data_IF_352270979890
#
_entry.id   IF_352270979890
#
_cell.length_a   1.000
_cell.length_b   1.000
_cell.length_c   1.000
_cell.angle_alpha   90.00
_cell.angle_beta   90.00
_cell.angle_gamma   90.00
#
_symmetry.space_group_name_H-M   'P 1'
#
loop_
_entity.id
_entity.type
_entity.pdbx_description
1 polymer ?
#
# COMPACT_ATOMS: atom_id res chain seq x y z
N UNK A 1 73.50 6.55 -32.46
CA UNK A 1 72.28 6.13 -32.13
C UNK A 1 71.31 6.57 -30.98
N UNK A 2 69.93 6.13 -31.02
CA UNK A 2 69.54 7.30 -30.14
C UNK A 2 69.74 7.47 -28.90
N UNK A 3 69.09 7.78 -28.05
CA UNK A 3 68.79 7.99 -26.39
C UNK A 3 67.24 7.28 -26.23
N UNK A 4 66.78 6.71 -24.90
CA UNK A 4 65.88 6.65 -24.70
C UNK A 4 64.84 7.62 -24.44
N UNK A 5 63.21 7.70 -25.39
CA UNK A 5 62.86 8.16 -25.16
C UNK A 5 62.09 9.17 -23.99
N UNK A 6 62.18 10.32 -23.37
CA UNK A 6 61.53 10.96 -22.25
C UNK A 6 60.11 10.45 -22.26
N UNK A 7 60.04 9.78 -21.00
CA UNK A 7 58.84 9.96 -20.65
C UNK A 7 58.20 11.06 -19.81
N UNK A 8 57.40 12.27 -19.97
CA UNK A 8 57.07 13.56 -19.69
C UNK A 8 55.47 13.03 -19.55
N UNK A 9 55.32 13.84 -18.32
CA UNK A 9 54.26 13.01 -17.70
C UNK A 9 52.89 13.74 -18.60
N UNK A 10 51.73 12.56 -18.21
CA UNK A 10 50.19 13.08 -18.52
C UNK A 10 49.96 14.33 -18.33
N UNK A 11 49.80 15.42 -19.21
CA UNK A 11 49.09 16.54 -19.66
C UNK A 11 47.28 16.12 -19.48
N UNK A 12 46.81 16.14 -17.76
CA UNK A 12 45.85 16.50 -17.57
C UNK A 12 44.62 17.13 -18.41
N UNK A 13 44.50 16.99 -19.11
CA UNK A 13 43.39 17.91 -20.18
C UNK A 13 41.96 17.10 -19.53
N UNK A 14 42.00 17.85 -18.45
CA UNK A 14 40.56 18.56 -18.32
C UNK A 14 39.75 19.52 -19.10
N UNK A 15 39.20 18.58 -19.97
CA UNK A 15 37.90 19.03 -21.24
C UNK A 15 37.61 18.13 -21.89
N UNK A 16 36.51 16.63 -20.68
CA UNK A 16 35.04 17.31 -21.29
C UNK A 16 33.92 16.42 -20.67
N UNK A 17 33.96 16.98 -19.48
CA UNK A 17 33.17 16.87 -18.49
C UNK A 17 31.42 16.98 -18.80
N UNK A 18 31.30 16.85 -19.75
CA UNK A 18 29.80 17.04 -20.72
C UNK A 18 28.93 17.19 -19.16
N UNK A 19 28.50 18.11 -18.59
CA UNK A 19 27.52 18.49 -17.84
C UNK A 19 26.67 17.27 -17.26
N UNK A 20 26.93 16.75 -16.06
CA UNK A 20 26.03 16.22 -15.19
C UNK A 20 24.83 17.04 -14.62
N UNK A 21 24.70 18.40 -14.64
CA UNK A 21 23.85 19.27 -13.99
C UNK A 21 23.07 19.08 -15.27
N UNK A 22 21.48 18.72 -15.52
CA UNK A 22 19.91 19.12 -15.76
C UNK A 22 19.92 18.13 -17.03
N UNK A 23 20.15 16.79 -16.81
CA UNK A 23 18.97 15.63 -17.60
C UNK A 23 17.36 16.04 -16.99
N UNK A 24 17.10 17.34 -17.45
CA UNK A 24 15.56 17.50 -17.49
C UNK A 24 15.15 16.18 -17.99
N UNK A 25 14.20 15.57 -17.22
CA UNK A 25 13.28 14.15 -18.09
C UNK A 25 13.21 14.90 -19.24
N UNK A 26 13.16 13.88 -20.24
CA UNK A 26 12.59 14.35 -21.29
C UNK A 26 11.36 13.70 -21.07
N UNK A 27 10.62 14.60 -20.89
CA UNK A 27 9.00 14.17 -20.68
C UNK A 27 8.07 13.58 -21.94
N UNK A 28 8.81 15.01 -22.92
CA UNK A 28 8.22 14.24 -24.30
C UNK A 28 8.68 13.15 -24.92
N UNK A 29 9.49 12.36 -24.18
CA UNK A 29 9.53 10.60 -24.70
C UNK A 29 8.76 10.13 -23.52
N UNK A 30 8.14 10.31 -22.58
CA UNK A 30 7.10 9.32 -21.77
C UNK A 30 5.61 9.96 -22.39
N UNK A 31 5.67 10.82 -23.12
CA UNK A 31 4.24 11.30 -23.18
C UNK A 31 4.02 10.97 -24.93
N UNK A 32 5.04 10.51 -25.68
CA UNK A 32 4.93 9.99 -26.90
C UNK A 32 4.13 8.89 -27.04
N UNK A 33 3.21 8.33 -27.42
CA UNK A 33 2.32 6.61 -27.54
C UNK A 33 3.40 5.93 -29.05
N UNK A 34 3.89 7.06 -29.78
CA UNK A 34 4.67 5.97 -30.76
C UNK A 34 5.91 5.77 -30.37
N UNK A 35 6.65 6.41 -29.29
CA UNK A 35 8.27 6.64 -28.84
C UNK A 35 8.74 4.55 -28.85
N UNK A 36 7.92 3.85 -28.61
CA UNK A 36 8.55 2.42 -28.44
C UNK A 36 8.68 2.06 -29.64
N UNK A 37 7.73 2.40 -30.76
CA UNK A 37 7.84 2.01 -32.30
C UNK A 37 9.07 2.47 -32.98
N UNK A 38 9.27 4.03 -32.54
CA UNK A 38 10.40 4.63 -33.26
C UNK A 38 11.38 4.19 -32.64
N UNK A 39 11.45 3.98 -32.01
CA UNK A 39 12.97 3.82 -30.89
C UNK A 39 13.42 2.08 -31.82
N UNK A 40 12.12 1.45 -31.46
CA UNK A 40 12.47 0.27 -32.49
C UNK A 40 12.98 0.06 -33.93
N UNK A 41 12.57 1.11 -33.99
CA UNK A 41 13.12 1.26 -35.94
C UNK A 41 14.45 1.81 -36.32
N UNK A 42 15.00 2.63 -35.00
CA UNK A 42 16.51 3.06 -35.13
C UNK A 42 17.38 1.40 -34.76
N UNK A 43 16.62 0.52 -34.47
CA UNK A 43 17.67 -0.61 -33.73
C UNK A 43 18.16 -1.12 -35.15
N UNK A 44 19.28 -1.81 -35.32
CA UNK A 44 19.80 -2.85 -36.10
C UNK A 44 19.25 -3.97 -36.36
N UNK A 45 18.77 -4.92 -37.37
CA UNK A 45 17.87 -5.65 -37.61
C UNK A 45 18.03 -7.34 -36.65
N UNK A 46 18.88 -7.21 -36.27
CA UNK A 46 19.82 -8.46 -35.48
C UNK A 46 18.86 -8.24 -34.06
N UNK A 47 19.34 -7.26 -33.31
CA UNK A 47 18.72 -6.24 -32.34
C UNK A 47 17.46 -6.66 -31.97
N UNK A 48 16.65 -5.69 -32.81
CA UNK A 48 15.00 -6.09 -33.38
C UNK A 48 14.51 -7.47 -33.01
N UNK A 49 15.56 -8.46 -33.80
CA UNK A 49 15.20 -9.80 -33.67
C UNK A 49 15.13 -10.63 -32.20
N UNK A 50 15.93 -9.91 -31.92
CA UNK A 50 16.09 -10.85 -30.32
C UNK A 50 15.30 -9.95 -29.12
N UNK A 51 15.31 -8.54 -29.57
CA UNK A 51 13.92 -7.34 -28.83
C UNK A 51 12.12 -8.62 -29.35
N UNK A 52 11.88 -8.64 -30.34
CA UNK A 52 10.70 -9.31 -30.66
C UNK A 52 10.37 -10.56 -29.67
N UNK A 53 11.71 -11.77 -29.70
CA UNK A 53 11.72 -12.98 -28.81
C UNK A 53 11.36 -12.67 -27.42
N UNK A 54 12.27 -11.43 -26.86
CA UNK A 54 11.96 -11.20 -25.77
C UNK A 54 10.39 -10.36 -24.99
N UNK A 55 9.94 -10.04 -26.10
CA UNK A 55 8.83 -9.32 -25.74
C UNK A 55 7.62 -10.49 -26.14
N UNK A 56 7.89 -11.60 -26.49
CA UNK A 56 7.37 -12.98 -26.55
C UNK A 56 7.34 -13.60 -25.44
N UNK A 57 8.71 -13.56 -24.60
CA UNK A 57 8.76 -14.03 -23.60
C UNK A 57 8.07 -13.39 -22.45
N UNK A 58 8.18 -12.05 -22.65
CA UNK A 58 7.22 -11.42 -21.74
C UNK A 58 5.75 -11.57 -21.51
N UNK A 59 5.51 -11.55 -22.66
CA UNK A 59 3.77 -11.63 -22.74
C UNK A 59 3.66 -12.86 -22.02
N UNK A 60 4.64 -14.01 -22.22
CA UNK A 60 4.07 -15.44 -21.24
C UNK A 60 4.26 -14.95 -19.91
N UNK A 61 5.24 -14.33 -19.41
CA UNK A 61 5.92 -13.71 -17.88
C UNK A 61 4.29 -13.07 -17.53
N UNK A 62 3.82 -12.03 -18.50
CA UNK A 62 2.50 -11.71 -17.81
C UNK A 62 1.35 -12.56 -17.42
N UNK A 63 1.27 -13.42 -18.98
CA UNK A 63 0.21 -14.58 -18.44
C UNK A 63 -0.10 -15.18 -17.16
N UNK A 64 1.72 -15.99 -17.03
CA UNK A 64 1.29 -16.45 -15.34
C UNK A 64 1.60 -15.23 -14.53
N UNK A 65 1.90 -13.77 -14.41
CA UNK A 65 1.51 -12.93 -13.29
C UNK A 65 -0.21 -13.46 -13.34
N UNK A 66 -0.85 -12.94 -13.97
CA UNK A 66 -2.62 -12.77 -14.22
C UNK A 66 -2.97 -14.24 -13.99
N UNK A 67 -2.49 -15.55 -13.90
CA UNK A 67 -3.19 -16.49 -13.45
C UNK A 67 -2.80 -16.57 -11.69
N UNK A 68 -1.35 -16.22 -11.56
CA UNK A 68 -1.39 -15.80 -10.04
C UNK A 68 -2.16 -15.06 -9.17
N UNK A 69 -2.34 -13.92 -9.95
CA UNK A 69 -3.23 -12.35 -9.69
C UNK A 69 -4.77 -13.35 -9.15
N UNK A 70 -5.38 -14.18 -10.19
CA UNK A 70 -6.07 -14.95 -10.01
C UNK A 70 -6.25 -15.62 -8.54
N UNK A 71 -5.79 -16.24 -8.50
CA UNK A 71 -5.15 -17.33 -7.54
C UNK A 71 -5.49 -16.67 -5.80
N UNK A 72 -4.32 -15.53 -6.00
CA UNK A 72 -4.74 -14.76 -4.94
C UNK A 72 -5.79 -13.85 -4.60
N UNK A 73 -6.72 -13.42 -5.69
CA UNK A 73 -7.98 -12.76 -5.94
C UNK A 73 -9.34 -14.45 -4.90
N UNK A 74 -9.08 -15.21 -5.65
CA UNK A 74 -9.61 -16.50 -4.60
C UNK A 74 -9.26 -17.02 -3.56
N UNK A 75 -7.88 -16.64 -2.99
CA UNK A 75 -7.92 -17.53 -1.89
C UNK A 75 -7.98 -15.70 -0.84
N UNK A 76 -8.00 -14.45 -1.16
CA UNK A 76 -8.38 -13.37 -0.52
C UNK A 76 -10.18 -13.51 -0.08
N UNK A 77 -11.04 -14.11 -1.26
CA UNK A 77 -12.56 -14.42 -1.08
C UNK A 77 -12.53 -15.15 -0.02
N UNK A 78 -11.70 -16.22 -0.03
CA UNK A 78 -11.96 -17.69 0.89
C UNK A 78 -11.49 -17.04 2.46
N UNK A 79 -10.70 -16.13 2.96
CA UNK A 79 -10.27 -15.75 4.23
C UNK A 79 -11.47 -14.14 4.64
N UNK A 80 -11.89 -13.65 3.07
CA UNK A 80 -12.90 -12.42 3.79
C UNK A 80 -14.49 -13.36 3.90
N UNK A 81 -14.71 -14.63 3.62
CA UNK A 81 -15.88 -15.31 4.30
C UNK A 81 -15.61 -16.30 5.77
N UNK A 82 -14.37 -16.03 6.15
CA UNK A 82 -13.78 -16.45 7.25
C UNK A 82 -14.01 -15.11 8.23
N UNK A 83 -13.85 -13.60 7.68
CA UNK A 83 -13.82 -12.78 8.56
C UNK A 83 -15.96 -12.24 8.67
N UNK A 84 -16.49 -12.71 8.10
CA UNK A 84 -17.81 -12.22 7.59
C UNK A 84 -18.41 -12.58 8.76
N UNK A 85 -18.21 -13.94 9.43
CA UNK A 85 -18.77 -14.06 11.20
C UNK A 85 -18.89 -13.44 12.37
N UNK A 86 -17.30 -12.97 11.78
CA UNK A 86 -16.64 -12.01 13.17
C UNK A 86 -17.03 -10.47 12.86
N UNK A 87 -16.99 -10.10 11.50
CA UNK A 87 -17.48 -8.82 11.81
C UNK A 87 -19.32 -8.90 12.19
N UNK A 88 -20.03 -9.88 11.87
CA UNK A 88 -21.85 -9.45 11.96
C UNK A 88 -21.30 -9.73 13.22
N UNK A 89 -20.93 -10.27 14.59
CA UNK A 89 -20.55 -10.64 15.99
C UNK A 89 -20.47 -9.10 16.29
N UNK A 90 -19.34 -8.64 15.74
CA UNK A 90 -18.71 -7.49 16.14
C UNK A 90 -19.90 -6.05 15.99
N UNK A 91 -20.85 -6.33 14.90
CA UNK A 91 -21.85 -5.66 14.44
C UNK A 91 -22.41 -5.65 15.51
N UNK A 92 -23.16 -6.55 16.21
CA UNK A 92 -24.22 -6.81 16.84
C UNK A 92 -24.10 -6.29 18.43
N UNK A 93 -22.28 -5.96 18.90
CA UNK A 93 -22.12 -6.06 20.07
C UNK A 93 -22.25 -4.22 19.76
N UNK A 94 -21.57 -3.66 19.18
CA UNK A 94 -21.33 -2.18 18.19
C UNK A 94 -23.02 -1.50 18.63
N UNK A 95 -24.00 -2.46 17.86
CA UNK A 95 -25.57 -1.26 17.24
C UNK A 95 -26.03 -1.56 19.35
N UNK A 96 -25.68 -2.47 20.17
CA UNK A 96 -26.57 -3.07 21.12
C UNK A 96 -27.65 -4.26 20.57
N UNK A 97 -27.64 -4.82 19.90
CA UNK A 97 -28.60 -5.82 19.07
C UNK A 97 -27.90 -6.79 20.34
N UNK A 98 -27.13 -7.49 20.53
CA UNK A 98 -26.94 -8.44 21.55
C UNK A 98 -26.06 -8.39 22.14
N UNK A 99 -25.75 -8.50 23.68
CA UNK A 99 -24.91 -8.20 24.83
C UNK A 99 -23.67 -9.37 24.72
N UNK A 100 -22.52 -8.79 25.02
CA UNK A 100 -21.54 -9.66 25.03
C UNK A 100 -21.92 -10.57 26.28
N UNK A 101 -20.94 -12.03 26.03
CA UNK A 101 -21.22 -13.05 26.76
C UNK A 101 -19.72 -12.46 27.83
N UNK A 102 -20.13 -13.10 29.33
CA UNK A 102 -19.26 -12.91 30.38
C UNK A 102 -17.36 -13.96 29.49
N UNK A 103 -17.55 -14.92 28.96
CA UNK A 103 -16.67 -14.95 28.48
C UNK A 103 -16.03 -14.59 27.52
N UNK A 104 -16.45 -14.08 26.40
CA UNK A 104 -16.55 -13.02 25.25
C UNK A 104 -15.58 -11.58 26.20
N UNK A 105 -15.99 -11.15 27.32
CA UNK A 105 -15.62 -10.19 27.84
C UNK A 105 -14.09 -10.49 28.77
N UNK A 106 -14.12 -11.99 29.20
CA UNK A 106 -12.89 -12.43 29.55
C UNK A 106 -12.02 -12.67 29.02
N UNK A 107 -12.06 -12.76 27.41
CA UNK A 107 -11.06 -12.99 26.37
C UNK A 107 -10.71 -11.80 25.90
N UNK A 108 -11.27 -10.66 25.66
CA UNK A 108 -10.97 -9.35 25.49
C UNK A 108 -10.22 -8.77 26.44
N UNK A 109 -9.97 -9.11 27.73
CA UNK A 109 -9.21 -8.80 29.09
C UNK A 109 -7.66 -9.32 28.59
N UNK A 110 -6.83 -7.98 28.43
CA UNK A 110 -5.18 -7.65 28.55
C UNK A 110 -4.52 -8.14 29.40
N UNK A 111 -3.70 -9.27 29.00
CA UNK A 111 -2.84 -10.49 29.79
C UNK A 111 -2.25 -9.62 31.23
N UNK A 112 -2.12 -8.28 31.13
CA UNK A 112 -1.39 -7.24 32.51
C UNK A 112 -2.63 -7.16 33.39
N UNK A 113 -3.67 -7.33 33.49
CA UNK A 113 -4.72 -6.99 33.89
C UNK A 113 -5.85 -8.51 34.56
N UNK A 114 -5.32 -9.51 33.55
CA UNK A 114 -5.82 -10.63 34.80
C UNK A 114 -5.31 -11.27 36.04
N UNK A 115 -6.10 -10.98 36.65
CA UNK A 115 -6.80 -11.34 38.10
C UNK A 115 -6.01 -10.09 38.98
N UNK A 116 -6.13 -8.62 38.45
CA UNK A 116 -5.74 -7.74 39.34
C UNK A 116 -6.84 -6.85 39.38
N UNK A 117 -8.20 -7.17 38.30
CA UNK A 117 -9.27 -6.23 38.55
C UNK A 117 -10.45 -7.00 38.29
N UNK A 118 -11.54 -6.82 39.09
CA UNK A 118 -12.75 -7.35 39.80
C UNK A 118 -13.57 -6.88 38.41
N UNK A 119 -14.07 -8.22 38.09
CA UNK A 119 -15.08 -7.52 36.93
C UNK A 119 -16.35 -7.56 37.95
N UNK A 120 -16.66 -6.54 38.28
CA UNK A 120 -18.25 -6.64 39.08
C UNK A 120 -19.26 -6.04 37.87
N UNK A 121 -20.23 -6.89 37.53
CA UNK A 121 -20.82 -6.59 36.60
C UNK A 121 -21.90 -5.77 37.28
N UNK A 122 -21.66 -4.39 37.32
CA UNK A 122 -22.31 -3.35 38.20
C UNK A 122 -23.81 -3.16 37.22
N UNK A 123 -24.99 -3.90 37.49
CA UNK A 123 -26.19 -3.54 36.61
C UNK A 123 -26.52 -1.73 37.79
N UNK A 124 -25.47 -0.90 36.82
CA UNK A 124 -26.04 0.58 36.60
C UNK A 124 -26.74 0.39 35.73
N UNK A 125 -28.08 1.33 35.84
CA UNK A 125 -29.29 1.18 35.02
C UNK A 125 -29.03 1.74 33.34
N UNK A 126 -28.07 0.68 32.36
CA UNK A 126 -27.31 1.71 31.60
C UNK A 126 -27.83 1.54 30.46
N UNK A 127 -28.96 2.97 30.49
CA UNK A 127 -29.69 3.22 29.02
C UNK A 127 -29.49 3.15 27.99
N UNK A 128 -28.04 2.77 27.60
CA UNK A 128 -26.94 3.18 26.33
C UNK A 128 -26.84 1.47 25.97
N UNK A 129 -27.69 1.67 24.44
CA UNK A 129 -27.25 0.45 23.66
C UNK A 129 -26.46 0.21 22.93
N UNK A 130 -25.05 -0.46 22.57
CA UNK A 130 -23.89 -0.78 22.07
C UNK A 130 -22.85 0.70 22.28
N UNK A 131 -22.38 1.05 21.37
CA UNK A 131 -21.20 1.44 22.02
C UNK A 131 -21.53 2.61 20.60
N UNK A 132 -21.55 4.12 21.39
CA UNK A 132 -22.14 5.43 20.72
C UNK A 132 -20.93 5.68 20.00
N UNK A 133 -21.01 6.61 18.67
CA UNK A 133 -19.91 7.05 17.95
C UNK A 133 -18.94 5.87 17.39
N UNK A 134 -18.92 4.91 17.71
CA UNK A 134 -17.95 3.78 17.36
C UNK A 134 -16.98 3.76 16.24
N UNK A 135 -17.69 3.91 15.29
CA UNK A 135 -16.97 4.16 13.99
C UNK A 135 -16.23 5.51 13.98
N UNK A 136 -16.18 6.34 13.87
CA UNK A 136 -16.24 7.90 14.02
C UNK A 136 -15.02 7.98 14.68
N UNK A 137 -15.19 7.48 15.92
CA UNK A 137 -13.88 7.18 16.97
C UNK A 137 -12.88 7.00 16.41
N UNK A 138 -13.53 5.20 15.76
CA UNK A 138 -12.37 4.54 15.47
C UNK A 138 -11.72 5.33 14.21
N UNK A 139 -12.23 6.19 13.47
CA UNK A 139 -11.76 6.43 11.95
C UNK A 139 -11.18 8.11 12.47
N UNK A 140 -10.90 8.67 13.09
CA UNK A 140 -10.71 9.75 13.56
C UNK A 140 -9.14 9.55 14.02
N UNK A 141 -8.77 8.29 14.43
CA UNK A 141 -7.85 8.05 15.37
C UNK A 141 -7.21 7.59 14.34
N UNK A 142 -7.41 7.12 12.68
CA UNK A 142 -6.67 6.81 11.33
C UNK A 142 -5.61 7.85 10.64
N UNK A 143 -4.19 7.78 10.87
CA UNK A 143 -3.67 8.83 10.13
C UNK A 143 -3.99 8.99 9.18
N UNK A 144 -4.53 8.73 8.11
CA UNK A 144 -4.79 9.56 6.42
C UNK A 144 -6.84 9.94 6.45
N UNK A 145 -7.43 9.21 7.20
CA UNK A 145 -9.12 9.36 7.13
C UNK A 145 -8.95 10.16 8.15
N UNK A 146 -8.78 10.64 9.03
CA UNK A 146 -8.99 11.52 10.08
C UNK A 146 -9.10 12.84 9.27
N UNK A 147 -7.97 13.42 7.98
CA UNK A 147 -7.91 14.47 7.91
C UNK A 147 -9.41 14.52 6.59
N UNK A 148 -9.59 13.80 5.99
CA UNK A 148 -10.66 13.39 4.95
C UNK A 148 -12.32 13.76 5.72
N UNK A 149 -12.10 13.57 7.05
CA UNK A 149 -13.84 13.59 7.86
C UNK A 149 -13.82 14.93 8.11
N UNK A 150 -15.03 15.23 7.84
CA UNK A 150 -15.64 16.87 8.22
C UNK A 150 -15.48 17.09 9.72
N UNK A 151 -15.33 18.23 10.01
CA UNK A 151 -15.32 19.07 11.10
C UNK A 151 -16.70 18.48 11.91
N UNK A 152 -16.61 18.24 12.98
CA UNK A 152 -17.89 17.59 13.54
C UNK A 152 -18.87 18.85 13.90
N UNK A 153 -19.77 19.10 12.96
CA UNK A 153 -20.36 20.36 13.73
C UNK A 153 -20.99 19.87 14.93
N UNK A 154 -20.72 20.87 16.22
CA UNK A 154 -21.41 20.36 17.36
C UNK A 154 -22.99 20.80 16.95
N UNK A 155 -23.79 20.00 16.79
CA UNK A 155 -25.09 19.91 16.75
C UNK A 155 -25.65 20.09 18.45
N UNK A 156 -24.92 20.89 19.78
CA UNK A 156 -25.09 21.32 20.93
C UNK A 156 -25.42 22.86 20.97
N UNK A 157 -26.31 23.06 20.05
CA UNK A 157 -27.15 24.35 20.13
C UNK A 157 -28.45 23.89 19.73
N UNK A 158 -29.20 24.21 21.08
CA UNK A 158 -31.05 24.02 21.04
C UNK A 158 -31.63 23.45 22.30
N UNK A 159 -31.23 23.59 23.71
CA UNK A 159 -32.05 23.56 24.55
C UNK A 159 -33.37 24.91 23.71
#
# INVERSE_FOLDING_TARGET
MPRPKQQQPETESDEDHGEEEGRALDFARFTNPNYSREFLATLPQKVRDRTKVLMAWDEKRVAECNEREIAMDELRRKYEGLFAPLFARRKEIVTGEKAPSQEEVLEGFPAEHKGKVEIEGEDKEDTEKGIPAFWIDALQHHVIIRRLLPKRRSLRASL
#
